data_IF_824163736027
#
_entry.id   IF_824163736027
#
_cell.length_a   1.000
_cell.length_b   1.000
_cell.length_c   1.000
_cell.angle_alpha   90.00
_cell.angle_beta   90.00
_cell.angle_gamma   90.00
#
_symmetry.space_group_name_H-M   'P 1'
#
loop_
_entity.id
_entity.type
_entity.pdbx_description
1 polymer ?
#
# COMPACT_ATOMS: atom_id res chain seq x y z
N UNK A 1 11.12 -19.69 4.36
CA UNK A 1 10.69 -18.82 3.29
C UNK A 1 9.23 -18.12 4.44
N UNK A 2 9.72 -16.94 5.12
CA UNK A 2 8.54 -15.95 5.78
C UNK A 2 8.05 -15.15 5.55
N UNK A 3 7.27 -14.78 4.86
CA UNK A 3 6.88 -12.92 4.75
C UNK A 3 6.17 -12.51 6.03
N UNK A 4 6.62 -11.58 6.47
CA UNK A 4 6.08 -10.77 8.02
C UNK A 4 5.30 -9.39 7.49
N UNK A 5 4.10 -9.03 7.33
CA UNK A 5 3.33 -8.05 7.44
C UNK A 5 3.20 -7.37 9.07
N UNK A 6 3.63 -6.14 9.04
CA UNK A 6 2.96 -5.27 10.46
C UNK A 6 2.72 -4.18 9.92
N UNK A 7 1.36 -3.99 10.61
CA UNK A 7 0.87 -2.50 10.07
C UNK A 7 1.33 -1.47 11.42
N UNK A 8 2.37 -0.35 10.89
CA UNK A 8 2.78 0.46 11.78
C UNK A 8 1.98 1.68 12.25
N UNK A 9 1.29 2.14 11.29
CA UNK A 9 0.22 2.94 11.31
C UNK A 9 -0.07 3.04 10.13
N UNK A 10 -2.14 3.62 9.69
CA UNK A 10 -2.54 3.97 9.01
C UNK A 10 -2.00 2.99 7.22
N UNK A 11 -1.51 3.51 6.61
CA UNK A 11 -1.13 2.81 5.59
C UNK A 11 0.24 2.64 5.50
N UNK A 12 0.85 2.81 6.30
CA UNK A 12 2.60 2.02 6.38
C UNK A 12 2.71 0.89 7.09
N UNK A 13 3.29 -0.25 6.54
CA UNK A 13 3.65 -1.40 6.86
C UNK A 13 4.87 -1.23 6.68
N UNK A 14 5.44 -2.18 7.90
CA UNK A 14 6.68 -3.67 8.09
C UNK A 14 6.89 -4.37 7.38
N UNK A 15 7.05 -4.53 5.92
CA UNK A 15 7.32 -6.25 5.71
C UNK A 15 9.33 -6.64 5.59
N UNK A 16 9.02 -8.03 5.94
CA UNK A 16 9.64 -8.40 6.09
C UNK A 16 9.93 -9.94 5.43
N UNK A 17 10.68 -9.87 4.38
CA UNK A 17 10.68 -11.00 3.68
C UNK A 17 12.26 -11.08 2.91
N UNK A 18 12.69 -12.48 2.27
CA UNK A 18 14.32 -12.67 2.18
C UNK A 18 15.18 -11.66 2.86
N UNK A 19 15.34 -11.54 4.09
CA UNK A 19 15.98 -10.92 4.81
C UNK A 19 16.47 -9.52 4.65
N UNK A 20 15.33 -9.29 3.73
CA UNK A 20 15.32 -7.71 3.91
C UNK A 20 13.91 -6.89 4.66
N UNK A 21 14.43 -5.40 5.20
CA UNK A 21 13.20 -4.63 5.39
C UNK A 21 12.99 -4.19 4.45
N UNK A 22 11.36 -3.94 4.52
CA UNK A 22 10.44 -3.07 3.61
C UNK A 22 9.59 -2.31 4.33
N UNK A 23 9.54 -0.68 3.96
CA UNK A 23 8.56 0.42 4.42
C UNK A 23 7.78 0.63 3.31
N UNK A 24 6.45 0.13 3.57
CA UNK A 24 4.93 1.22 3.15
C UNK A 24 4.97 2.95 3.39
N UNK A 25 4.42 3.88 2.30
CA UNK A 25 3.90 4.71 3.24
C UNK A 25 4.34 5.44 4.49
N UNK A 26 5.68 5.43 4.88
CA UNK A 26 6.16 6.06 6.08
C UNK A 26 5.66 7.75 6.42
N UNK A 27 4.23 7.82 6.57
CA UNK A 27 3.82 8.79 6.99
C UNK A 27 4.02 9.07 8.33
N UNK A 28 3.12 10.08 8.40
CA UNK A 28 3.08 10.82 9.74
C UNK A 28 3.01 10.31 11.68
N UNK A 29 1.79 8.74 11.14
CA UNK A 29 1.33 8.23 12.29
C UNK A 29 2.28 7.16 12.77
N UNK A 30 3.19 6.83 11.86
CA UNK A 30 4.40 5.47 11.96
C UNK A 30 5.00 5.73 12.84
N UNK A 31 5.78 4.97 13.69
CA UNK A 31 6.81 4.68 14.01
C UNK A 31 8.11 3.84 13.37
N UNK A 32 8.74 4.30 13.04
CA UNK A 32 9.56 2.97 12.04
C UNK A 32 11.23 2.30 12.91
N UNK A 33 10.81 1.25 13.64
CA UNK A 33 11.78 1.13 14.29
C UNK A 33 13.07 0.44 13.64
N UNK A 34 13.38 0.05 12.59
CA UNK A 34 14.32 -0.71 11.91
C UNK A 34 15.16 -0.21 10.83
N UNK A 35 16.22 0.14 10.16
CA UNK A 35 17.08 0.59 8.98
C UNK A 35 16.15 0.16 7.90
N UNK A 36 15.78 0.75 6.92
CA UNK A 36 15.09 0.22 5.77
C UNK A 36 16.49 -0.38 4.59
N UNK A 37 15.82 -1.49 3.80
CA UNK A 37 16.52 -1.99 2.75
C UNK A 37 15.82 -1.30 1.04
N UNK A 38 14.29 -0.85 1.30
CA UNK A 38 13.58 -0.86 0.57
C UNK A 38 12.58 0.06 1.15
N UNK A 39 12.06 1.04 0.87
CA UNK A 39 11.13 2.31 0.83
C UNK A 39 10.07 2.29 -0.55
N UNK A 40 8.89 2.14 -0.19
CA UNK A 40 7.82 2.26 -1.18
C UNK A 40 7.45 3.82 -0.80
N UNK A 41 6.80 4.63 -1.45
CA UNK A 41 5.83 5.70 -1.35
C UNK A 41 5.02 6.16 -2.09
N UNK A 42 3.54 5.98 -2.47
CA UNK A 42 2.45 5.81 -2.88
C UNK A 42 2.11 6.72 -3.66
N UNK A 43 2.36 8.33 -3.03
CA UNK A 43 2.29 9.50 -3.47
C UNK A 43 2.61 10.89 -2.27
N UNK A 44 2.38 11.71 -2.41
CA UNK A 44 3.31 12.72 -1.66
C UNK A 44 2.03 13.39 -0.54
N UNK A 45 1.03 13.30 -0.50
CA UNK A 45 0.43 13.57 0.98
C UNK A 45 1.05 12.94 2.36
N UNK A 46 1.11 13.99 3.63
CA UNK A 46 1.62 13.82 4.56
C UNK A 46 1.52 12.41 5.89
N UNK A 47 0.70 11.53 4.74
CA UNK A 47 -0.34 10.87 6.22
C UNK A 47 0.59 9.55 4.98
N UNK A 48 1.31 9.65 3.78
CA UNK A 48 2.14 8.78 3.13
C UNK A 48 3.30 8.80 3.18
N UNK A 49 3.85 10.05 3.20
CA UNK A 49 5.15 10.78 3.00
C UNK A 49 5.41 11.45 3.86
N UNK A 50 6.42 11.14 4.61
CA UNK A 50 6.82 12.19 5.62
C UNK A 50 8.29 11.91 5.44
N UNK A 51 9.16 12.95 5.03
CA UNK A 51 10.67 12.67 4.29
C UNK A 51 11.29 12.70 5.93
N UNK A 52 11.42 13.11 7.10
CA UNK A 52 11.94 13.15 7.96
C UNK A 52 12.33 12.04 8.97
N UNK A 53 10.97 11.29 8.59
CA UNK A 53 11.21 9.49 8.81
C UNK A 53 11.55 8.54 7.87
N UNK A 54 11.57 9.21 6.36
CA UNK A 54 12.03 8.46 5.50
C UNK A 54 13.95 8.29 5.57
N UNK A 55 14.38 9.99 5.60
CA UNK A 55 15.49 9.97 6.18
C UNK A 55 16.45 9.61 7.27
N UNK A 56 15.25 8.75 8.65
CA UNK A 56 15.64 8.65 9.54
C UNK A 56 16.19 7.08 9.76
N UNK A 57 15.11 5.99 8.86
CA UNK A 57 15.45 4.83 8.70
C UNK A 57 16.56 4.39 7.19
N UNK A 58 16.52 5.53 6.04
CA UNK A 58 17.61 5.59 5.32
C UNK A 58 18.94 5.44 5.00
N UNK A 59 19.85 4.71 4.85
CA UNK A 59 21.11 4.21 4.87
C UNK A 59 21.63 4.58 3.60
N UNK A 60 22.89 4.59 3.08
CA UNK A 60 23.76 4.87 1.65
C UNK A 60 22.90 3.46 1.02
N UNK A 61 22.73 2.51 1.45
CA UNK A 61 22.41 0.92 0.09
C UNK A 61 20.91 1.38 0.25
N UNK A 62 20.16 1.84 1.12
CA UNK A 62 18.29 1.98 0.89
C UNK A 62 17.99 1.76 -0.56
N UNK A 63 17.02 1.45 -1.02
CA UNK A 63 16.42 1.71 -2.16
C UNK A 63 15.02 2.62 -2.17
N UNK A 64 14.52 3.77 -2.57
CA UNK A 64 13.84 4.47 -2.26
C UNK A 64 13.00 4.48 -3.72
N UNK A 65 11.69 3.96 -3.62
CA UNK A 65 10.67 4.20 -4.67
C UNK A 65 9.48 4.82 -4.79
N UNK A 66 9.29 5.76 -5.56
CA UNK A 66 8.00 6.83 -5.25
C UNK A 66 8.02 7.75 -6.06
N UNK A 67 6.94 7.86 -6.75
CA UNK A 67 6.25 8.83 -8.02
C UNK A 67 7.21 10.13 -8.16
N UNK A 68 7.10 10.65 -9.13
CA UNK A 68 8.13 11.81 -8.96
C UNK A 68 8.06 13.11 -8.61
N UNK A 69 6.99 13.18 -7.80
CA UNK A 69 6.37 14.47 -7.20
C UNK A 69 7.08 13.88 -5.73
N UNK A 70 7.35 13.48 -5.23
CA UNK A 70 7.64 12.53 -4.07
C UNK A 70 9.10 12.52 -3.99
N UNK A 71 9.84 12.34 -4.79
CA UNK A 71 11.41 12.49 -5.31
C UNK A 71 12.01 13.86 -4.92
N UNK A 72 11.24 14.62 -5.00
CA UNK A 72 11.65 16.28 -4.62
C UNK A 72 11.34 16.13 -3.22
N UNK A 73 10.52 15.78 -2.76
CA UNK A 73 9.80 16.12 -1.15
C UNK A 73 11.12 15.08 -0.05
N UNK A 74 11.50 13.90 -0.85
CA UNK A 74 12.12 13.25 -0.13
C UNK A 74 13.41 13.47 -0.43
N UNK A 75 13.86 13.74 -1.65
CA UNK A 75 15.60 14.13 -1.63
C UNK A 75 16.50 12.91 -1.66
N UNK A 76 17.56 13.04 -2.19
CA UNK A 76 18.68 12.36 -2.75
C UNK A 76 18.15 11.25 -3.75
N UNK A 77 18.90 9.65 -4.00
CA UNK A 77 18.23 9.35 -4.69
C UNK A 77 17.05 8.54 -4.38
N UNK A 78 15.96 8.49 -5.72
CA UNK A 78 14.89 8.11 -5.67
C UNK A 78 14.70 7.24 -7.14
N UNK A 79 14.22 6.17 -7.15
CA UNK A 79 13.94 5.44 -8.32
C UNK A 79 12.29 5.94 -8.36
N UNK A 80 11.74 6.81 -9.42
CA UNK A 80 10.96 6.99 -9.70
C UNK A 80 10.00 5.62 -10.72
N UNK A 81 8.68 5.26 -10.43
CA UNK A 81 8.20 4.42 -11.29
C UNK A 81 6.30 5.13 -11.42
N UNK A 82 5.92 4.75 -13.05
CA UNK A 82 4.89 5.29 -13.68
C UNK A 82 3.98 3.94 -13.09
N UNK A 83 2.66 4.18 -13.34
CA UNK A 83 1.66 2.70 -13.59
C UNK A 83 2.16 2.15 -14.92
N UNK A 84 2.45 0.79 -14.56
CA UNK A 84 2.63 -0.11 -15.55
C UNK A 84 4.63 -0.25 -15.80
N UNK A 85 5.21 0.40 -15.27
CA UNK A 85 6.58 0.45 -15.01
C UNK A 85 7.16 -0.27 -13.41
N UNK A 86 8.48 -1.20 -13.53
CA UNK A 86 8.95 -2.29 -12.47
C UNK A 86 10.30 -2.18 -12.66
N UNK A 87 10.87 -2.54 -11.42
CA UNK A 87 12.18 -2.57 -11.46
C UNK A 87 12.29 -3.65 -10.40
N UNK A 88 13.66 -4.12 -10.12
CA UNK A 88 13.66 -5.45 -9.03
C UNK A 88 14.93 -4.73 -8.67
N UNK A 89 15.19 -5.05 -7.21
CA UNK A 89 15.95 -5.13 -6.41
C UNK A 89 16.56 -6.26 -5.38
N UNK A 90 17.10 -7.28 -6.03
CA UNK A 90 17.99 -8.35 -5.85
C UNK A 90 16.53 -9.18 -6.64
N UNK A 91 16.17 -10.41 -5.27
CA UNK A 91 15.15 -11.21 -5.51
C UNK A 91 14.07 -10.73 -5.56
N UNK A 92 13.42 -9.68 -5.42
CA UNK A 92 12.19 -8.92 -5.02
C UNK A 92 11.98 -7.81 -6.44
N UNK A 93 10.81 -7.94 -6.96
CA UNK A 93 10.59 -6.80 -8.03
C UNK A 93 9.27 -6.35 -7.47
N UNK A 94 9.14 -5.27 -8.16
CA UNK A 94 8.15 -3.83 -7.46
C UNK A 94 8.01 -3.51 -8.80
N UNK A 95 6.28 -3.45 -9.30
CA UNK A 95 5.58 -2.96 -10.02
C UNK A 95 4.62 -1.95 -9.85
N UNK A 96 4.87 -0.92 -10.15
CA UNK A 96 3.93 0.32 -9.75
C UNK A 96 2.42 0.44 -10.75
N UNK A 97 1.45 0.26 -10.28
CA UNK A 97 0.04 0.48 -10.62
C UNK A 97 -0.66 1.78 -10.22
N UNK A 98 -1.87 1.47 -11.06
CA UNK A 98 -2.97 2.97 -11.11
C UNK A 98 -3.27 2.57 -9.84
N UNK A 99 -3.35 4.33 -9.44
CA UNK A 99 -4.30 4.01 -7.69
C UNK A 99 -4.64 5.62 -7.84
N UNK A 100 -6.44 6.07 -8.18
CA UNK A 100 -6.69 7.31 -8.20
C UNK A 100 -8.25 7.67 -7.82
N UNK A 101 -8.93 8.62 -7.59
CA UNK A 101 -10.17 8.99 -7.55
C UNK A 101 -11.12 9.44 -8.89
N UNK A 102 -11.84 8.77 -8.79
CA UNK A 102 -13.20 8.92 -10.02
C UNK A 102 -14.27 9.40 -8.50
N UNK A 103 -14.52 9.07 -8.01
CA UNK A 103 -15.73 9.25 -6.90
C UNK A 103 -14.99 10.20 -5.68
N UNK A 104 -14.65 10.46 -4.90
CA UNK A 104 -13.51 11.12 -4.18
C UNK A 104 -13.45 12.77 -4.71
N UNK A 105 -14.00 13.41 -4.31
CA UNK A 105 -13.47 15.11 -4.80
C UNK A 105 -13.77 15.89 -3.66
N UNK A 106 -12.30 17.09 -4.07
CA UNK A 106 -12.63 18.32 -2.72
C UNK A 106 -13.46 18.93 -3.71
N UNK A 107 -14.35 19.73 -3.45
CA UNK A 107 -14.93 21.27 -3.77
C UNK A 107 -14.13 22.31 -4.44
N UNK A 108 -14.20 22.67 -5.36
CA UNK A 108 -15.47 22.39 -6.36
C UNK A 108 -15.10 21.27 -7.30
N UNK A 109 -14.75 20.00 -7.21
CA UNK A 109 -14.94 19.01 -8.19
C UNK A 109 -13.58 18.24 -8.54
N UNK A 110 -12.66 18.56 -7.46
CA UNK A 110 -11.27 18.11 -7.52
C UNK A 110 -11.53 17.07 -7.14
N UNK A 111 -10.95 15.82 -8.10
CA UNK A 111 -10.34 14.28 -6.80
C UNK A 111 -8.95 14.62 -6.00
N UNK A 112 -9.47 14.04 -4.78
CA UNK A 112 -8.09 13.96 -3.47
C UNK A 112 -7.31 13.49 -4.13
N UNK A 113 -7.13 12.22 -5.20
CA UNK A 113 -5.86 11.55 -5.83
C UNK A 113 -6.08 11.78 -7.16
N UNK A 114 -5.72 12.77 -7.87
CA UNK A 114 -5.81 12.53 -8.92
C UNK A 114 -5.22 11.32 -10.57
N UNK A 115 -5.57 10.96 -11.29
CA UNK A 115 -5.60 9.56 -11.98
C UNK A 115 -3.53 10.45 -12.57
N UNK A 116 -2.77 9.13 -12.62
CA UNK A 116 -1.22 10.13 -12.61
C UNK A 116 -0.53 10.55 -11.20
N UNK A 117 -1.31 10.96 -9.98
CA UNK A 117 -0.57 11.31 -9.25
C UNK A 117 -0.10 10.72 -8.03
N UNK A 118 -0.96 9.46 -7.75
CA UNK A 118 -0.47 8.39 -7.18
C UNK A 118 0.12 7.03 -7.89
N UNK A 119 0.41 5.82 -7.60
CA UNK A 119 0.22 4.78 -7.30
C UNK A 119 0.53 3.43 -6.33
N UNK A 120 -0.28 2.88 -6.93
CA UNK A 120 -0.40 1.20 -6.14
C UNK A 120 0.74 0.83 -6.32
N UNK A 121 1.56 -0.50 -5.66
CA UNK A 121 2.05 -1.05 -5.75
C UNK A 121 2.21 -2.88 -6.03
N UNK A 122 2.81 -3.28 -6.90
CA UNK A 122 2.87 -4.82 -6.41
C UNK A 122 4.17 -5.26 -6.27
N UNK A 123 4.61 -5.71 -5.57
CA UNK A 123 6.22 -6.37 -4.49
C UNK A 123 5.64 -7.87 -4.84
N UNK A 124 6.63 -8.24 -5.46
CA UNK A 124 6.75 -10.15 -5.10
C UNK A 124 8.36 -10.46 -4.88
N UNK A 125 8.06 -11.21 -3.82
CA UNK A 125 9.79 -11.45 -2.85
C UNK A 125 9.18 -13.16 -2.12
N UNK A 126 9.93 -13.75 -2.38
CA UNK A 126 9.83 -14.97 -2.15
C UNK A 126 8.63 -16.36 -2.45
N UNK A 127 8.45 -15.86 -3.35
CA UNK A 127 7.33 -15.91 -4.44
C UNK A 127 5.84 -15.80 -3.79
N UNK A 128 6.11 -14.85 -3.07
CA UNK A 128 4.47 -14.21 -2.60
C UNK A 128 4.08 -12.67 -3.41
N UNK A 129 3.22 -12.54 -3.67
CA UNK A 129 2.56 -11.42 -4.46
C UNK A 129 1.88 -10.40 -3.19
N UNK A 130 2.10 -9.19 -2.89
CA UNK A 130 1.61 -8.42 -1.89
C UNK A 130 1.29 -7.25 -2.90
N UNK A 131 0.35 -6.50 -2.71
CA UNK A 131 -0.54 -5.02 -3.53
C UNK A 131 -0.91 -4.55 -2.42
N UNK A 132 -0.29 -3.26 -2.54
CA UNK A 132 -0.35 -1.76 -1.55
C UNK A 132 -0.88 -0.93 -2.60
N UNK A 133 -2.20 -0.86 -2.42
CA UNK A 133 -3.39 -0.22 -3.50
C UNK A 133 -3.23 1.15 -3.24
N UNK A 134 -2.50 1.88 -2.58
CA UNK A 134 -2.18 3.59 -1.81
C UNK A 134 -3.90 3.92 -1.64
N UNK A 135 -3.87 5.13 -1.74
CA UNK A 135 -5.01 6.23 -1.73
C UNK A 135 -5.93 5.89 -3.09
N UNK A 136 -6.86 5.29 -3.70
CA UNK A 136 -7.76 5.04 -4.66
C UNK A 136 -9.28 4.71 -4.40
N UNK A 137 -9.73 5.48 -5.31
CA UNK A 137 -11.31 4.09 -5.62
C UNK A 137 -10.90 2.36 -6.25
N UNK A 138 -12.08 2.26 -6.22
CA UNK A 138 -12.44 0.68 -6.37
C UNK A 138 -12.53 1.40 -8.17
N UNK A 139 -11.20 0.72 -8.91
CA UNK A 139 -10.52 1.09 -10.12
C UNK A 139 -10.96 -0.36 -11.00
N UNK A 140 -11.18 -0.02 -12.72
CA UNK A 140 -11.12 -1.17 -13.20
C UNK A 140 -9.76 -1.75 -13.72
N UNK A 141 -8.34 -1.07 -13.55
CA UNK A 141 -7.44 -2.11 -13.32
C UNK A 141 -7.39 -3.00 -12.43
N UNK A 142 -8.07 -3.03 -11.00
CA UNK A 142 -7.98 -3.84 -10.13
C UNK A 142 -7.97 -5.45 -10.27
N UNK A 143 -9.17 -5.07 -10.93
CA UNK A 143 -9.36 -6.69 -11.96
C UNK A 143 -8.60 -7.43 -12.73
N UNK A 144 -7.19 -6.75 -13.53
CA UNK A 144 -6.61 -7.21 -14.16
C UNK A 144 -4.89 -7.42 -13.66
N UNK A 145 -5.01 -7.36 -12.15
CA UNK A 145 -3.82 -7.35 -11.24
C UNK A 145 -3.14 -8.45 -11.32
N UNK A 146 -3.93 -9.66 -11.79
CA UNK A 146 -3.55 -10.71 -12.00
C UNK A 146 -3.10 -11.52 -9.99
N UNK A 147 -2.96 -12.55 -9.98
CA UNK A 147 -2.49 -13.43 -8.60
C UNK A 147 -1.70 -12.63 -7.38
N UNK A 148 -2.66 -12.60 -6.49
CA UNK A 148 -2.01 -11.78 -5.12
C UNK A 148 -2.46 -12.48 -4.08
N UNK A 149 -1.32 -13.24 -3.23
CA UNK A 149 -1.66 -13.31 -2.12
C UNK A 149 -2.01 -12.55 -0.80
N UNK A 150 -1.86 -11.15 -0.73
CA UNK A 150 -2.02 -10.17 0.10
C UNK A 150 -2.66 -8.91 -0.14
N UNK A 151 -3.55 -8.45 -0.36
CA UNK A 151 -3.89 -6.94 -0.95
C UNK A 151 -4.44 -6.61 0.35
N UNK A 152 -3.91 -5.26 0.55
CA UNK A 152 -3.85 -3.82 1.50
C UNK A 152 -4.37 -2.67 0.92
N UNK A 153 -5.77 -2.96 1.20
CA UNK A 153 -6.98 -1.87 1.03
C UNK A 153 -7.56 -0.59 1.39
N UNK A 154 -7.52 0.45 1.20
CA UNK A 154 -7.86 1.48 1.93
C UNK A 154 -9.46 1.42 2.39
N UNK A 155 -9.67 1.76 3.17
CA UNK A 155 -11.51 1.61 3.76
C UNK A 155 -11.86 2.56 4.20
N UNK A 156 -11.56 3.91 4.42
CA UNK A 156 -11.24 5.07 4.85
C UNK A 156 -12.74 6.07 4.35
N UNK A 157 -13.51 5.94 2.98
CA UNK A 157 -14.48 6.39 2.52
C UNK A 157 -13.94 8.20 2.15
N UNK A 158 -13.70 8.56 2.87
CA UNK A 158 -13.64 10.70 2.73
C UNK A 158 -12.60 10.70 2.04
N UNK A 159 -11.18 9.91 1.66
CA UNK A 159 -10.38 10.28 0.39
C UNK A 159 -10.11 8.76 -0.30
N UNK A 160 -10.63 7.78 0.02
CA UNK A 160 -10.74 6.30 -0.09
C UNK A 160 -11.54 5.61 -0.78
N UNK A 161 -11.70 4.11 -0.94
CA UNK A 161 -13.23 3.41 -1.00
C UNK A 161 -13.61 3.23 0.52
N UNK A 162 -14.74 3.42 0.77
CA UNK A 162 -15.58 2.99 1.31
C UNK A 162 -15.79 1.52 2.43
N UNK A 163 -16.10 1.05 3.39
CA UNK A 163 -16.02 -0.38 3.40
C UNK A 163 -16.56 -0.74 2.38
N UNK A 164 -17.82 -0.62 1.55
CA UNK A 164 -18.59 -1.41 0.41
C UNK A 164 -17.66 -2.02 -0.50
N UNK A 165 -17.64 -0.38 -1.16
CA UNK A 165 -16.10 -0.85 -2.17
C UNK A 165 -14.96 -1.63 -2.00
N UNK A 166 -14.59 -1.35 -1.07
CA UNK A 166 -13.13 -1.59 -0.55
C UNK A 166 -13.54 -2.97 -0.21
N UNK A 167 -14.82 -4.09 -0.04
CA UNK A 167 -15.10 -4.83 -0.49
C UNK A 167 -15.40 -5.56 -1.77
N UNK A 168 -15.97 -5.03 -2.30
CA UNK A 168 -16.26 -5.02 -4.16
C UNK A 168 -14.60 -5.14 -4.60
N UNK A 169 -13.20 -4.35 -4.31
CA UNK A 169 -12.52 -4.75 -4.98
C UNK A 169 -11.54 -5.80 -4.52
N UNK A 170 -11.86 -6.28 -2.97
CA UNK A 170 -11.19 -7.34 -2.75
C UNK A 170 -11.57 -8.42 -3.08
N UNK A 171 -12.79 -8.54 -3.23
CA UNK A 171 -13.73 -9.71 -3.86
C UNK A 171 -12.99 -9.79 -5.91
N UNK A 172 -13.11 -8.73 -6.50
CA UNK A 172 -12.63 -8.35 -7.53
C UNK A 172 -11.07 -9.04 -7.78
N UNK A 173 -10.69 -8.69 -7.16
CA UNK A 173 -8.83 -9.13 -6.65
C UNK A 173 -9.00 -10.87 -6.55
N UNK A 174 -9.73 -10.87 -5.61
CA UNK A 174 -10.14 -12.44 -5.28
C UNK A 174 -8.25 -12.64 -4.53
N UNK A 175 -7.85 -12.21 -3.67
CA UNK A 175 -6.56 -12.17 -2.99
C UNK A 175 -6.34 -13.50 -1.87
N UNK A 176 -5.31 -14.35 -1.88
CA UNK A 176 -5.46 -15.19 -0.42
C UNK A 176 -6.00 -14.42 1.03
N UNK A 177 -5.17 -13.09 0.86
CA UNK A 177 -5.83 -12.73 2.02
C UNK A 177 -5.80 -10.90 1.42
N UNK A 178 -6.78 -10.50 2.33
CA UNK A 178 -7.06 -9.05 2.34
C UNK A 178 -7.09 -8.23 3.86
N UNK A 179 -5.92 -7.18 3.77
CA UNK A 179 -6.03 -6.46 5.16
C UNK A 179 -6.70 -4.71 4.87
N UNK A 180 -7.35 -4.50 5.68
CA UNK A 180 -8.19 -3.39 5.36
C UNK A 180 -6.91 -2.23 6.33
N UNK A 181 -6.79 -0.94 5.84
CA UNK A 181 -5.80 -0.12 6.03
C UNK A 181 -6.58 1.13 5.37
N UNK A 182 -5.66 2.52 6.57
CA UNK A 182 -6.19 3.76 6.11
C UNK A 182 -8.16 4.16 6.32
N UNK A 183 -8.16 3.42 7.95
CA UNK A 183 -9.76 3.22 8.13
C UNK A 183 -10.06 4.43 8.73
N UNK A 184 -9.13 5.18 9.27
CA UNK A 184 -9.41 6.52 9.96
C UNK A 184 -10.23 6.13 11.34
N UNK A 185 -10.12 5.02 11.37
CA UNK A 185 -11.15 4.43 13.01
C UNK A 185 -11.81 3.84 12.28
N UNK A 186 -12.70 3.91 11.63
CA UNK A 186 -14.15 3.34 10.70
C UNK A 186 -13.68 1.80 11.13
N UNK A 187 -15.03 1.38 11.81
CA UNK A 187 -15.56 -0.36 11.78
C UNK A 187 -15.18 -1.26 10.67
N UNK A 188 -14.40 -2.00 10.57
CA UNK A 188 -13.79 -2.80 9.37
C UNK A 188 -14.88 -4.13 8.94
N UNK A 189 -16.35 -4.21 10.24
CA UNK A 189 -16.94 -5.39 10.21
C UNK A 189 -17.19 -5.81 9.00
N UNK A 190 -18.11 -4.47 8.40
CA UNK A 190 -18.91 -4.96 6.94
C UNK A 190 -17.92 -5.27 6.04
N UNK A 191 -17.19 -4.54 5.71
CA UNK A 191 -15.67 -5.01 4.91
C UNK A 191 -15.84 -6.76 4.79
N UNK A 192 -15.02 -7.03 6.39
CA UNK A 192 -14.74 -8.01 6.34
C UNK A 192 -15.90 -9.31 6.42
N UNK A 193 -17.10 -8.99 6.68
CA UNK A 193 -18.46 -9.96 6.30
C UNK A 193 -18.79 -10.13 5.28
N UNK A 194 -18.59 -8.76 3.83
CA UNK A 194 -19.03 -9.01 2.67
C UNK A 194 -17.88 -9.75 1.85
N UNK A 195 -16.52 -9.45 2.32
CA UNK A 195 -15.54 -9.92 1.94
C UNK A 195 -15.45 -11.85 1.68
N UNK A 196 -15.58 -12.12 3.32
CA UNK A 196 -15.55 -13.58 3.95
C UNK A 196 -16.79 -14.25 3.27
N UNK A 197 -18.09 -13.74 3.21
CA UNK A 197 -19.10 -14.03 2.72
C UNK A 197 -19.37 -14.08 1.41
N UNK A 198 -18.54 -13.51 0.65
CA UNK A 198 -19.02 -13.45 -1.12
C UNK A 198 -17.63 -14.27 -1.85
N UNK A 199 -16.36 -14.28 -0.92
CA UNK A 199 -15.06 -15.24 -1.27
C UNK A 199 -14.56 -16.24 -0.83
N UNK A 200 -12.83 -16.35 -1.50
CA UNK A 200 -12.30 -17.36 -0.30
C UNK A 200 -11.32 -16.62 0.48
N UNK A 201 -11.45 -15.12 -0.09
CA UNK A 201 -10.10 -13.96 0.93
C UNK A 201 -10.63 -14.21 2.10
N UNK A 202 -9.37 -14.60 2.75
CA UNK A 202 -9.89 -14.45 4.42
C UNK A 202 -9.26 -13.18 5.03
N UNK A 203 -10.01 -12.18 5.45
CA UNK A 203 -9.96 -11.12 5.88
C UNK A 203 -8.83 -10.99 7.24
N UNK A 204 -7.86 -10.47 7.48
CA UNK A 204 -7.36 -10.22 8.40
C UNK A 204 -7.01 -8.37 9.33
N UNK A 205 -7.71 -7.92 9.83
CA UNK A 205 -7.75 -6.72 10.45
C UNK A 205 -6.88 -6.53 11.45
N UNK A 206 -5.27 -5.84 10.86
CA UNK A 206 -4.42 -5.40 11.87
C UNK A 206 -4.66 -4.40 12.85
N UNK A 207 -4.45 -4.04 13.90
CA UNK A 207 -4.14 -2.78 14.89
C UNK A 207 -2.66 -2.34 14.36
N UNK A 208 -2.52 -0.87 15.03
CA UNK A 208 -1.04 -0.60 15.03
C UNK A 208 0.12 -1.70 16.08
N UNK A 209 0.82 -1.72 15.23
CA UNK A 209 2.02 -2.86 15.98
C UNK A 209 1.89 -4.22 15.95
N UNK A 210 0.11 -4.71 15.67
CA UNK A 210 0.14 -5.52 15.13
C UNK A 210 0.65 -6.37 13.78
N UNK A 211 1.19 -7.88 13.54
CA UNK A 211 1.75 -8.52 12.80
C UNK A 211 1.42 -9.89 12.17
N UNK A 212 1.15 -10.07 10.88
CA UNK A 212 0.65 -11.21 10.47
C UNK A 212 2.00 -11.95 9.41
N UNK A 213 1.76 -13.22 10.13
CA UNK A 213 2.64 -14.07 8.79
C UNK A 213 2.22 -14.58 8.41
N UNK A 214 2.53 -14.88 7.02
CA UNK A 214 2.13 -15.23 5.97
C UNK A 214 3.22 -16.51 5.45
N UNK A 215 2.71 -17.60 5.96
CA UNK A 215 3.21 -18.94 5.70
C UNK A 215 3.02 -19.47 4.02
#
# INVERSE_FOLDING_TARGET
MSVSIKMLAHACFQIKAGGKIMYTDPGEHATLPEKADIILVTHSHFDHCDPSKIKKVRTSDTVVIAPADCASKIGGTVTSLKPGEETAIGDISVKAVEAYNYKRFRSPGNPFHPKGFGVGYIMTVEGKTIYHAGDTDFIPEMKEIGHVDVALLPTGDTYTMDNSEGAEAAVAINPGIAIPMHTWGKDTGEFKKTVEGSSTTKVVVLQQGEEYQLV
#
